data_IF_773329985976
#
_entry.id   IF_773329985976
#
_cell.length_a   1.000
_cell.length_b   1.000
_cell.length_c   1.000
_cell.angle_alpha   90.00
_cell.angle_beta   90.00
_cell.angle_gamma   90.00
#
_symmetry.space_group_name_H-M   'P 1'
#
loop_
_entity.id
_entity.type
_entity.pdbx_description
1 polymer ?
#
# COMPACT_ATOMS: atom_id res chain seq x y z
N UNK A 1 -10.07 -63.57 26.63
CA UNK A 1 -8.81 -62.32 26.39
C UNK A 1 -9.77 -62.07 24.47
N UNK A 2 -10.26 -60.60 25.55
CA UNK A 2 -10.77 -59.46 24.00
C UNK A 2 -9.80 -59.05 23.32
N UNK A 3 -9.46 -59.30 22.28
CA UNK A 3 -8.64 -58.67 20.91
C UNK A 3 -9.11 -57.43 21.15
N UNK A 4 -8.96 -56.08 21.52
CA UNK A 4 -9.32 -55.04 20.94
C UNK A 4 -8.77 -54.71 19.68
N UNK A 5 -9.46 -54.77 18.20
CA UNK A 5 -8.97 -54.56 17.08
C UNK A 5 -8.59 -53.09 16.81
N UNK A 6 -7.94 -52.51 17.42
CA UNK A 6 -7.80 -50.59 17.16
C UNK A 6 -7.70 -50.45 15.49
N UNK A 7 -8.86 -49.72 14.98
CA UNK A 7 -8.79 -49.42 13.74
C UNK A 7 -8.12 -48.11 13.54
N UNK A 8 -6.64 -48.57 12.88
CA UNK A 8 -5.91 -47.46 12.54
C UNK A 8 -6.45 -47.10 11.41
N UNK A 9 -7.35 -45.47 11.74
CA UNK A 9 -8.06 -44.53 11.17
C UNK A 9 -6.44 -43.91 10.31
N UNK A 10 -6.42 -44.26 9.70
CA UNK A 10 -5.31 -43.08 8.54
C UNK A 10 -5.93 -41.79 8.11
N UNK A 11 -5.96 -41.06 8.49
CA UNK A 11 -6.14 -39.46 8.42
C UNK A 11 -5.10 -39.43 7.36
N UNK A 12 -5.73 -38.95 5.62
CA UNK A 12 -5.02 -38.87 4.49
C UNK A 12 -6.03 -37.47 4.46
N UNK A 13 -5.15 -36.37 3.60
CA UNK A 13 -5.95 -35.49 2.60
C UNK A 13 -6.25 -35.52 1.21
N UNK A 14 -7.29 -35.90 0.62
CA UNK A 14 -7.96 -35.91 -0.24
C UNK A 14 -7.90 -34.94 -0.87
N UNK A 15 -7.11 -34.49 -2.32
CA UNK A 15 -7.17 -33.45 -2.87
C UNK A 15 -7.63 -33.65 -4.65
N UNK A 16 -8.10 -35.02 -4.61
CA UNK A 16 -9.02 -35.22 -5.74
C UNK A 16 -10.54 -34.35 -6.25
N UNK A 17 -10.77 -33.85 -5.56
CA UNK A 17 -12.20 -32.68 -5.36
C UNK A 17 -11.60 -31.46 -5.84
N UNK A 18 -10.01 -31.01 -5.97
CA UNK A 18 -9.97 -29.35 -6.04
C UNK A 18 -9.46 -28.92 -7.68
N UNK A 19 -9.91 -28.15 -7.62
CA UNK A 19 -9.63 -27.46 -8.86
C UNK A 19 -8.55 -27.74 -9.58
N UNK A 20 -8.43 -27.85 -11.00
CA UNK A 20 -6.93 -27.83 -11.46
C UNK A 20 -6.77 -26.20 -11.49
N UNK A 21 -5.19 -26.09 -11.48
CA UNK A 21 -4.32 -25.02 -11.13
C UNK A 21 -4.54 -24.50 -12.35
N UNK A 22 -5.16 -22.97 -12.54
CA UNK A 22 -4.87 -22.10 -13.57
C UNK A 22 -3.89 -21.46 -13.85
N UNK A 23 -3.25 -21.43 -15.08
CA UNK A 23 -2.94 -20.04 -15.20
C UNK A 23 -3.19 -18.90 -15.93
N UNK A 24 -2.73 -17.90 -15.23
CA UNK A 24 -3.32 -16.75 -15.82
C UNK A 24 -2.68 -16.11 -16.10
N UNK A 25 -2.85 -15.45 -18.06
CA UNK A 25 -2.61 -14.93 -18.87
C UNK A 25 -1.94 -13.57 -18.17
N UNK A 26 -1.25 -13.21 -18.91
CA UNK A 26 -0.03 -11.58 -18.90
C UNK A 26 -1.34 -10.66 -18.71
N UNK A 27 -1.71 -9.77 -18.34
CA UNK A 27 -2.32 -8.70 -18.04
C UNK A 27 -1.24 -7.59 -19.49
N UNK A 28 -1.76 -7.06 -20.58
CA UNK A 28 -1.46 -6.64 -21.53
C UNK A 28 -0.26 -5.33 -20.91
N UNK A 29 0.98 -5.32 -21.69
CA UNK A 29 1.84 -4.54 -21.45
C UNK A 29 1.13 -2.79 -21.65
N UNK A 30 0.81 -2.32 -20.53
CA UNK A 30 0.37 -0.78 -20.63
C UNK A 30 -0.79 -0.83 -20.23
N UNK A 31 -1.43 -1.12 -20.08
CA UNK A 31 -3.32 -1.34 -19.26
C UNK A 31 -2.65 -0.69 -18.01
N UNK A 32 -3.46 -0.06 -17.88
CA UNK A 32 -4.13 1.26 -16.42
C UNK A 32 -4.89 0.11 -15.67
N UNK A 33 -4.09 0.31 -14.50
CA UNK A 33 -5.02 -0.63 -13.70
C UNK A 33 -4.94 0.14 -12.03
N UNK A 34 -6.29 0.30 -11.51
CA UNK A 34 -6.50 0.83 -10.23
C UNK A 34 -5.69 -0.43 -9.31
N UNK A 35 -4.84 -0.38 -8.05
CA UNK A 35 -4.01 -1.27 -7.37
C UNK A 35 -3.53 -0.60 -6.09
N UNK A 36 -3.76 -1.71 -4.83
CA UNK A 36 -3.39 -1.36 -3.92
C UNK A 36 -2.22 -2.21 -3.33
N UNK A 37 -1.76 -1.27 -2.99
CA UNK A 37 0.11 -1.67 -2.55
C UNK A 37 -0.07 -2.47 -1.36
N UNK A 38 0.68 -3.55 -0.85
CA UNK A 38 0.73 -3.94 0.20
C UNK A 38 2.18 -4.51 0.20
N UNK A 39 2.72 -3.76 1.91
CA UNK A 39 4.22 -3.86 2.12
C UNK A 39 4.85 -5.39 2.84
N UNK A 40 5.51 -6.38 2.16
CA UNK A 40 5.99 -7.42 2.77
C UNK A 40 6.66 -6.88 3.87
N UNK A 41 6.84 -6.67 5.30
CA UNK A 41 7.67 -6.64 6.04
C UNK A 41 8.92 -7.69 6.24
N UNK A 42 9.97 -6.91 5.81
CA UNK A 42 11.25 -7.44 5.62
C UNK A 42 12.52 -7.09 6.74
N UNK A 43 11.88 -6.95 8.09
CA UNK A 43 12.41 -6.78 9.83
C UNK A 43 13.74 -5.69 9.36
N UNK A 44 13.83 -5.23 8.74
CA UNK A 44 15.25 -4.44 8.56
C UNK A 44 14.98 -2.43 8.55
N UNK A 45 15.91 -2.05 9.92
CA UNK A 45 15.46 -0.65 10.13
C UNK A 45 16.62 0.22 9.86
N UNK A 46 16.68 1.13 9.57
CA UNK A 46 17.91 2.03 9.89
C UNK A 46 17.58 3.40 10.05
N UNK A 47 17.27 3.51 11.17
CA UNK A 47 16.59 5.09 12.10
C UNK A 47 17.83 6.13 11.43
N UNK A 48 19.28 5.90 10.88
CA UNK A 48 19.68 7.12 10.43
C UNK A 48 18.98 7.72 8.81
N UNK A 49 18.44 6.28 8.24
CA UNK A 49 17.76 6.85 6.63
C UNK A 49 16.34 7.04 7.07
N UNK A 50 16.05 7.39 8.33
CA UNK A 50 14.34 7.74 8.61
C UNK A 50 13.36 5.81 8.13
N UNK A 51 14.25 4.50 7.85
CA UNK A 51 13.19 3.88 7.64
C UNK A 51 13.57 2.67 8.79
N UNK A 52 12.24 2.94 9.75
CA UNK A 52 11.34 2.13 10.53
C UNK A 52 10.29 1.63 10.50
N UNK A 53 9.97 0.76 11.25
CA UNK A 53 8.91 -0.01 11.92
C UNK A 53 9.05 -1.53 10.83
N UNK A 54 9.82 -2.04 10.34
CA UNK A 54 10.19 -2.80 10.17
C UNK A 54 9.71 -3.72 8.66
N UNK A 55 9.64 -2.27 7.51
CA UNK A 55 8.60 -2.59 5.95
C UNK A 55 9.98 -3.07 5.46
N UNK A 56 11.72 -2.49 5.81
CA UNK A 56 12.49 -2.50 4.48
C UNK A 56 12.74 -3.91 4.29
N UNK A 57 13.30 -4.94 3.48
CA UNK A 57 13.76 -5.83 3.52
C UNK A 57 15.52 -5.31 3.32
N UNK A 58 16.34 -6.01 3.76
CA UNK A 58 17.91 -5.97 3.30
C UNK A 58 18.48 -7.12 2.67
N UNK A 59 19.09 -7.64 1.25
CA UNK A 59 19.17 -8.50 1.24
C UNK A 59 21.20 -8.69 1.26
N UNK A 60 21.29 -9.35 2.37
CA UNK A 60 22.21 -9.54 2.96
C UNK A 60 23.53 -9.96 2.10
N UNK A 61 23.74 -10.61 0.88
CA UNK A 61 24.38 -10.74 -0.13
C UNK A 61 24.80 -10.13 -1.16
N UNK A 62 23.55 -9.32 -1.07
CA UNK A 62 24.33 -8.16 -2.21
C UNK A 62 24.75 -6.38 -1.43
N UNK A 63 23.93 -6.38 0.02
CA UNK A 63 23.65 -5.18 0.66
C UNK A 63 22.29 -3.91 0.33
N UNK A 64 22.04 -4.80 -0.43
CA UNK A 64 20.82 -3.64 -1.32
C UNK A 64 19.74 -4.05 -0.15
N UNK A 65 18.88 -2.42 -0.25
CA UNK A 65 17.88 -2.36 0.76
C UNK A 65 16.60 -1.97 -0.27
N UNK A 66 15.42 -2.42 -0.28
CA UNK A 66 13.84 -2.08 -1.05
C UNK A 66 12.77 -2.54 -0.28
N UNK A 67 12.09 -1.85 -0.20
CA UNK A 67 10.15 -2.99 0.08
C UNK A 67 10.13 -3.50 -0.95
N UNK A 68 9.29 -4.79 -0.35
CA UNK A 68 8.65 -6.11 -1.30
C UNK A 68 7.31 -5.47 -0.97
N UNK A 69 6.52 -5.33 -2.60
CA UNK A 69 5.41 -5.02 -2.81
C UNK A 69 4.88 -5.74 -3.48
N UNK A 70 3.52 -5.95 -3.02
CA UNK A 70 2.43 -6.84 -3.47
C UNK A 70 1.14 -5.80 -4.20
N UNK A 71 0.83 -5.62 -5.21
CA UNK A 71 0.16 -4.52 -5.81
C UNK A 71 -1.11 -5.79 -6.28
N UNK A 72 -2.61 -5.60 -5.53
CA UNK A 72 -3.67 -6.02 -5.81
C UNK A 72 -4.71 -5.32 -6.69
N UNK A 73 -5.21 -5.90 -8.17
CA UNK A 73 -6.15 -4.94 -8.85
C UNK A 73 -7.23 -4.76 -8.09
N UNK A 74 -7.75 -3.66 -7.64
CA UNK A 74 -9.10 -3.37 -6.83
C UNK A 74 -10.30 -3.58 -7.93
N UNK A 75 -10.20 -3.86 -9.32
CA UNK A 75 -11.61 -3.28 -9.90
C UNK A 75 -11.39 -4.00 -11.58
N UNK A 76 -12.19 -4.04 -12.06
CA UNK A 76 -12.13 -4.40 -13.80
C UNK A 76 -12.34 -5.92 -13.76
N UNK A 77 -11.74 -5.71 -15.42
CA UNK A 77 -11.47 -7.60 -15.70
C UNK A 77 -10.43 -8.31 -15.03
N UNK A 78 -9.12 -7.71 -14.76
CA UNK A 78 -8.43 -8.41 -14.02
C UNK A 78 -8.41 -8.03 -12.26
N UNK A 79 -9.55 -7.78 -11.53
CA UNK A 79 -10.01 -8.16 -10.74
C UNK A 79 -9.44 -8.92 -9.72
N UNK A 80 -8.35 -8.52 -8.24
CA UNK A 80 -7.75 -9.74 -7.67
C UNK A 80 -6.79 -10.09 -7.81
N UNK A 81 -6.71 -9.79 -9.29
CA UNK A 81 -4.82 -10.18 -9.98
C UNK A 81 -3.89 -9.78 -8.79
N UNK A 82 -2.81 -10.42 -8.37
CA UNK A 82 -1.84 -10.02 -7.87
C UNK A 82 -0.24 -9.79 -8.84
N UNK A 83 0.20 -8.55 -8.36
CA UNK A 83 1.86 -8.50 -9.11
C UNK A 83 2.03 -8.03 -8.41
N UNK A 84 4.11 -8.31 -8.13
CA UNK A 84 4.86 -8.18 -7.67
C UNK A 84 6.12 -7.10 -7.80
N UNK A 85 6.97 -6.41 -7.32
CA UNK A 85 7.85 -5.75 -7.39
C UNK A 85 8.32 -4.87 -6.43
N UNK A 86 10.07 -4.59 -6.36
CA UNK A 86 10.43 -4.11 -5.88
C UNK A 86 10.70 -2.80 -5.58
N UNK A 87 10.78 -1.91 -4.43
CA UNK A 87 11.08 -0.17 -4.75
C UNK A 87 12.48 -0.26 -4.02
N UNK A 88 13.34 -0.13 -4.83
CA UNK A 88 14.90 -0.01 -4.26
C UNK A 88 15.08 1.47 -3.40
N UNK A 89 15.56 0.83 -2.07
CA UNK A 89 15.96 2.31 -0.92
C UNK A 89 17.62 2.67 -1.42
N UNK A 90 18.02 1.61 -1.18
CA UNK A 90 19.45 1.52 -1.29
C UNK A 90 20.43 0.32 -2.24
N UNK A 91 21.70 0.59 -3.25
CA UNK A 91 22.43 -0.29 -3.53
C UNK A 91 23.93 0.22 -3.51
N UNK A 92 24.76 -0.51 -2.63
CA UNK A 92 26.40 -0.48 -2.71
C UNK A 92 26.32 -0.19 -4.45
N UNK A 93 25.60 -0.53 -5.71
CA UNK A 93 26.37 -0.18 -6.80
C UNK A 93 26.12 0.98 -7.38
N UNK A 94 25.22 1.83 -6.75
CA UNK A 94 25.23 3.24 -7.10
C UNK A 94 23.48 3.74 -6.38
N UNK A 95 23.89 4.92 -6.80
CA UNK A 95 22.29 5.52 -6.26
C UNK A 95 21.16 5.53 -7.09
N UNK A 96 21.32 4.88 -8.52
CA UNK A 96 20.33 4.49 -9.56
C UNK A 96 19.29 4.01 -9.23
N UNK A 97 18.84 2.83 -8.94
CA UNK A 97 17.48 2.17 -8.03
C UNK A 97 17.19 2.74 -6.89
N UNK A 98 18.11 3.80 -6.18
CA UNK A 98 17.36 4.31 -5.10
C UNK A 98 16.14 5.75 -5.59
N UNK A 99 16.97 6.18 -6.38
CA UNK A 99 16.55 7.41 -7.19
C UNK A 99 15.30 6.85 -7.79
N UNK A 100 15.70 5.30 -8.69
CA UNK A 100 14.25 4.58 -9.23
C UNK A 100 13.47 5.22 -8.65
N UNK A 101 13.35 4.37 -7.21
CA UNK A 101 12.26 3.80 -5.64
C UNK A 101 11.63 5.26 -5.92
N UNK A 102 12.42 6.42 -4.92
CA UNK A 102 12.14 7.58 -4.85
C UNK A 102 11.16 8.16 -5.82
N UNK A 103 11.48 8.22 -6.79
CA UNK A 103 10.56 8.48 -8.06
C UNK A 103 9.38 7.95 -8.24
N UNK A 104 9.11 6.35 -8.22
CA UNK A 104 8.07 5.57 -8.41
C UNK A 104 7.34 6.31 -6.72
N UNK A 105 8.06 6.16 -6.17
CA UNK A 105 7.14 6.55 -4.69
C UNK A 105 6.43 7.84 -4.25
N UNK A 106 7.23 9.06 -5.33
CA UNK A 106 6.54 10.17 -5.33
C UNK A 106 5.55 10.25 -6.62
N UNK A 107 5.29 9.23 -7.60
CA UNK A 107 4.82 9.24 -8.23
C UNK A 107 3.33 8.83 -7.69
N UNK A 108 3.72 7.41 -6.73
CA UNK A 108 2.47 6.79 -6.34
C UNK A 108 1.48 7.61 -5.23
N UNK A 109 2.38 8.59 -4.41
CA UNK A 109 2.11 9.52 -3.26
C UNK A 109 1.03 10.43 -4.87
N UNK A 110 1.36 11.18 -5.81
CA UNK A 110 0.42 12.08 -6.32
C UNK A 110 -0.84 11.65 -6.76
N UNK A 111 -0.63 10.06 -7.19
CA UNK A 111 -1.55 9.39 -7.75
C UNK A 111 -2.44 9.08 -6.90
N UNK A 112 -2.48 8.67 -5.47
CA UNK A 112 -3.02 8.40 -4.40
C UNK A 112 -4.20 9.43 -3.82
N UNK A 113 -3.65 10.68 -3.93
CA UNK A 113 -3.40 11.77 -2.92
C UNK A 113 -4.02 12.94 -4.18
N UNK A 114 -4.22 12.41 -5.36
CA UNK A 114 -4.53 13.73 -6.59
C UNK A 114 -4.05 14.45 -6.90
N UNK A 115 -2.62 14.38 -6.44
CA UNK A 115 -1.76 15.85 -6.42
C UNK A 115 -1.19 15.73 -8.00
N UNK A 116 -0.97 17.13 -9.16
CA UNK A 116 -0.40 17.00 -9.93
C UNK A 116 0.85 17.36 -10.08
N UNK A 117 1.82 16.11 -10.73
CA UNK A 117 3.25 16.05 -10.54
C UNK A 117 3.92 17.98 -10.84
N UNK A 118 3.33 18.51 -11.42
CA UNK A 118 4.19 20.30 -11.69
C UNK A 118 3.80 21.22 -10.07
N UNK A 119 2.40 20.32 -9.50
CA UNK A 119 2.08 21.48 -8.28
C UNK A 119 3.09 21.29 -7.08
N UNK A 120 3.75 22.47 -6.90
CA UNK A 120 4.84 22.55 -6.19
C UNK A 120 4.25 23.31 -4.88
N UNK A 121 2.83 23.81 -4.75
CA UNK A 121 2.42 24.21 -4.01
C UNK A 121 2.82 24.03 -2.01
N UNK A 122 2.38 24.31 -1.05
CA UNK A 122 2.85 23.87 0.25
C UNK A 122 2.06 22.52 0.36
N UNK A 123 0.76 22.53 0.33
CA UNK A 123 -0.26 21.55 0.16
C UNK A 123 0.28 20.25 -0.57
N UNK A 124 0.51 20.72 -2.07
CA UNK A 124 1.09 19.35 -3.03
C UNK A 124 2.56 19.21 -2.13
N UNK A 125 3.20 19.69 -1.67
CA UNK A 125 4.91 19.33 -1.11
C UNK A 125 4.46 18.70 0.13
N UNK A 126 3.18 18.90 1.25
CA UNK A 126 2.98 18.29 2.39
C UNK A 126 2.14 16.84 1.83
N UNK A 127 1.62 17.18 0.63
CA UNK A 127 0.53 16.01 0.47
C UNK A 127 1.76 14.72 -0.46
N UNK A 128 3.36 14.97 -0.54
CA UNK A 128 3.93 14.23 -1.06
C UNK A 128 4.94 13.94 0.84
N UNK A 129 4.96 14.14 1.83
CA UNK A 129 5.25 13.82 2.87
C UNK A 129 5.23 12.30 3.28
N UNK A 130 5.27 11.82 3.77
CA UNK A 130 5.33 10.52 4.65
C UNK A 130 5.63 10.34 6.25
N UNK A 131 5.42 9.98 6.89
CA UNK A 131 5.76 9.69 8.15
C UNK A 131 6.77 8.54 8.59
N UNK A 132 6.34 7.85 7.67
CA UNK A 132 7.21 6.16 7.70
C UNK A 132 6.54 5.34 6.37
N UNK A 133 7.72 4.28 6.29
CA UNK A 133 6.55 3.31 4.91
C UNK A 133 5.43 2.85 5.55
N UNK A 134 4.95 2.95 6.77
CA UNK A 134 3.55 2.89 7.10
C UNK A 134 2.40 3.01 6.01
N UNK A 135 2.63 4.40 5.68
CA UNK A 135 1.99 5.06 5.31
C UNK A 135 1.40 5.31 3.58
N UNK A 136 2.82 3.95 3.18
CA UNK A 136 2.39 3.38 1.89
C UNK A 136 1.52 2.16 1.89
N UNK A 137 1.75 1.45 2.97
CA UNK A 137 1.12 0.48 2.68
C UNK A 137 -0.52 0.50 3.20
N UNK A 138 -1.20 -0.35 2.18
CA UNK A 138 -2.46 -0.22 1.79
C UNK A 138 -2.71 0.87 0.63
N UNK A 139 -2.01 1.59 0.35
CA UNK A 139 -2.20 2.75 -0.26
C UNK A 139 -2.75 2.06 -1.60
N UNK A 140 -3.84 2.41 -2.01
CA UNK A 140 -4.22 2.92 -3.42
C UNK A 140 -3.81 3.80 -4.71
N UNK A 141 -3.52 3.40 -5.90
CA UNK A 141 -3.29 4.45 -6.97
C UNK A 141 -3.36 3.53 -8.23
N UNK A 142 -3.63 4.39 -9.22
CA UNK A 142 -3.60 4.27 -10.93
C UNK A 142 -2.26 3.58 -10.88
N UNK A 143 -2.18 2.34 -11.22
CA UNK A 143 -0.72 1.48 -11.72
C UNK A 143 -0.90 1.27 -13.66
N UNK A 144 -0.05 1.51 -14.02
CA UNK A 144 0.22 0.72 -15.33
C UNK A 144 1.55 -0.59 -15.37
N UNK A 145 0.37 -1.14 -16.13
CA UNK A 145 1.08 -2.35 -16.46
C UNK A 145 2.40 -2.58 -17.19
N UNK A 146 3.24 -2.96 -16.31
CA UNK A 146 4.39 -4.01 -17.71
C UNK A 146 4.97 -5.57 -17.28
N UNK A 147 5.93 -5.50 -18.00
CA UNK A 147 6.00 -6.58 -17.91
C UNK A 147 7.64 -6.46 -17.68
N UNK A 148 7.98 -7.75 -16.67
CA UNK A 148 9.44 -8.35 -16.23
C UNK A 148 9.63 -9.64 -16.25
N UNK A 149 11.03 -9.94 -16.38
CA UNK A 149 11.54 -11.60 -16.05
C UNK A 149 11.43 -11.95 -14.48
N UNK A 150 10.47 -13.52 -14.69
CA UNK A 150 10.94 -13.61 -12.99
C UNK A 150 11.97 -14.31 -12.96
N UNK A 151 12.58 -15.14 -12.16
CA UNK A 151 13.78 -15.78 -11.61
C UNK A 151 14.04 -17.13 -13.10
N UNK A 152 13.28 -17.39 -13.75
CA UNK A 152 12.86 -18.83 -14.72
C UNK A 152 13.40 -18.09 -15.98
N UNK A 153 12.93 -16.71 -16.33
CA UNK A 153 13.22 -16.05 -17.52
C UNK A 153 11.80 -15.73 -18.21
N UNK A 154 10.87 -16.34 -17.71
CA UNK A 154 9.35 -16.45 -17.81
C UNK A 154 9.06 -14.59 -17.66
N UNK A 155 7.74 -14.29 -18.68
CA UNK A 155 7.31 -12.74 -18.65
C UNK A 155 6.17 -12.87 -17.12
N UNK A 156 6.36 -12.06 -16.15
CA UNK A 156 5.80 -11.62 -15.47
C UNK A 156 4.72 -10.01 -15.37
N UNK A 157 3.53 -9.99 -15.37
CA UNK A 157 3.19 -8.70 -15.18
C UNK A 157 4.00 -8.10 -14.01
N UNK A 158 3.66 -6.64 -13.99
CA UNK A 158 4.40 -5.83 -12.61
C UNK A 158 4.39 -4.83 -13.14
N UNK A 159 4.02 -3.74 -12.06
CA UNK A 159 3.19 -2.25 -11.90
C UNK A 159 5.13 -1.77 -11.80
N UNK A 160 5.20 -0.82 -12.75
CA UNK A 160 6.23 -0.02 -12.89
C UNK A 160 6.63 1.44 -13.21
N UNK A 161 5.37 1.74 -12.84
CA UNK A 161 4.66 3.49 -12.79
C UNK A 161 3.29 3.83 -12.53
N UNK A 162 3.41 4.59 -11.67
CA UNK A 162 1.94 5.00 -11.26
C UNK A 162 1.89 6.85 -12.41
N UNK A 163 0.47 6.40 -11.90
CA UNK A 163 -0.25 7.17 -13.62
C UNK A 163 -0.98 8.69 -12.51
N UNK A 164 -0.40 9.79 -12.61
CA UNK A 164 -0.78 11.04 -12.15
C UNK A 164 -1.87 11.89 -12.29
N UNK A 165 -2.34 12.59 -12.00
CA UNK A 165 -3.40 13.29 -12.63
C UNK A 165 -3.79 14.18 -13.66
N UNK A 166 -2.20 14.61 -14.02
CA UNK A 166 -2.36 14.97 -15.40
C UNK A 166 -2.42 13.57 -17.12
N UNK A 167 -2.85 12.72 -17.07
CA UNK A 167 -3.16 11.99 -17.38
C UNK A 167 -4.57 11.78 -17.47
N UNK A 168 -5.15 11.69 -19.00
CA UNK A 168 -6.07 11.67 -19.67
C UNK A 168 -7.55 10.65 -18.86
N UNK A 169 -6.64 9.80 -18.86
CA UNK A 169 -7.69 8.49 -17.85
C UNK A 169 -7.99 8.57 -16.62
N UNK A 170 -6.88 8.87 -15.72
CA UNK A 170 -6.87 8.85 -14.30
C UNK A 170 -7.95 9.56 -13.56
N UNK A 171 -8.66 10.60 -13.98
CA UNK A 171 -10.06 10.76 -13.37
C UNK A 171 -11.04 9.69 -13.11
N UNK A 172 -11.17 9.30 -14.49
CA UNK A 172 -12.26 8.48 -14.67
C UNK A 172 -12.06 7.07 -14.00
N UNK A 173 -10.81 6.55 -14.06
CA UNK A 173 -10.32 5.07 -13.55
C UNK A 173 -9.55 5.76 -11.87
N UNK A 174 -9.71 6.98 -11.00
CA UNK A 174 -9.83 7.38 -10.06
C UNK A 174 -10.91 7.66 -9.22
N UNK A 175 -11.89 8.43 -9.92
CA UNK A 175 -13.02 8.87 -9.15
C UNK A 175 -13.98 8.10 -8.96
N UNK A 176 -14.33 6.82 -9.12
CA UNK A 176 -15.23 6.24 -8.48
C UNK A 176 -14.17 6.44 -6.66
N UNK A 177 -13.28 6.81 -6.40
CA UNK A 177 -12.44 6.08 -5.33
C UNK A 177 -12.56 7.59 -3.94
N UNK A 178 -13.00 8.41 -4.51
CA UNK A 178 -12.87 10.20 -3.30
C UNK A 178 -13.48 10.01 -2.87
N UNK A 179 -14.25 8.86 -2.07
CA UNK A 179 -15.11 8.60 -0.71
C UNK A 179 -14.19 8.21 0.47
N UNK A 180 -13.30 8.29 0.25
CA UNK A 180 -12.46 7.33 1.15
C UNK A 180 -10.93 7.98 1.67
N UNK A 181 -10.92 8.52 1.51
CA UNK A 181 -9.42 9.26 1.82
C UNK A 181 -9.68 10.15 2.79
N UNK A 182 -8.84 9.11 4.55
CA UNK A 182 -9.24 9.60 5.47
C UNK A 182 -8.04 10.93 5.87
N UNK A 183 -8.92 12.14 5.97
CA UNK A 183 -7.95 13.15 6.43
C UNK A 183 -6.32 12.60 7.21
N UNK A 184 -4.99 13.21 7.24
CA UNK A 184 -4.86 12.87 8.32
C UNK A 184 -5.37 14.01 10.02
N UNK A 185 -5.37 13.14 10.54
CA UNK A 185 -5.85 13.66 11.94
C UNK A 185 -5.07 15.27 12.05
N UNK A 186 -5.33 16.42 12.56
CA UNK A 186 -5.12 17.55 13.01
C UNK A 186 -3.83 17.46 13.97
N UNK A 187 -2.68 17.26 14.13
CA UNK A 187 -2.15 17.47 15.50
C UNK A 187 -1.95 18.77 16.37
N UNK A 188 -2.93 18.06 17.08
CA UNK A 188 -3.01 18.80 18.72
C UNK A 188 -2.22 19.92 19.52
N UNK A 189 -1.68 20.52 18.74
CA UNK A 189 -0.78 21.59 19.24
C UNK A 189 -1.51 22.37 20.27
N UNK A 190 -0.81 22.40 21.57
CA UNK A 190 -0.61 22.66 23.22
C UNK A 190 -1.83 23.75 23.21
N UNK A 191 -2.15 23.93 24.29
CA UNK A 191 -2.48 24.37 25.88
C UNK A 191 -2.43 25.84 25.05
N UNK A 192 -3.81 26.83 25.26
CA UNK A 192 -3.64 28.18 25.95
C UNK A 192 -4.62 28.13 26.78
N UNK A 193 -4.15 28.47 27.95
CA UNK A 193 -4.73 28.99 29.78
C UNK A 193 -5.57 30.14 29.20
N UNK A 194 -7.03 30.56 28.90
CA UNK A 194 -7.59 31.44 29.06
C UNK A 194 -8.55 31.52 30.07
N UNK A 195 -8.32 32.27 31.29
CA UNK A 195 -9.59 32.17 32.43
C UNK A 195 -10.23 33.02 32.02
N UNK A 196 -11.65 33.06 31.68
CA UNK A 196 -13.14 34.08 31.48
C UNK A 196 -14.26 33.84 32.75
N UNK A 197 -14.28 34.46 33.80
CA UNK A 197 -15.31 34.48 34.23
C UNK A 197 -16.52 35.06 34.04
N UNK A 198 -17.75 33.79 33.70
CA UNK A 198 -18.43 34.13 33.17
C UNK A 198 -19.27 33.20 33.77
N UNK A 199 -20.26 33.88 34.51
CA UNK A 199 -21.40 33.17 35.06
C UNK A 199 -22.91 32.60 34.16
N UNK A 200 -23.01 31.54 34.01
CA UNK A 200 -24.38 31.66 33.35
C UNK A 200 -25.24 30.61 34.05
N UNK A 201 -26.39 31.13 34.01
CA UNK A 201 -27.60 30.32 34.63
C UNK A 201 -28.30 28.89 34.64
N UNK A 202 -28.56 28.56 35.71
CA UNK A 202 -28.82 26.86 35.60
C UNK A 202 -30.25 26.49 34.82
N UNK A 203 -30.80 26.13 34.28
CA UNK A 203 -31.74 26.00 33.78
C UNK A 203 -33.03 25.09 34.31
N UNK A 204 -33.86 25.16 34.63
CA UNK A 204 -34.82 24.38 35.09
C UNK A 204 -35.18 22.98 35.18
N UNK A 205 -35.13 22.28 36.06
CA UNK A 205 -35.62 20.51 36.06
C UNK A 205 -37.18 20.35 35.31
N UNK A 206 -37.18 19.51 34.51
CA UNK A 206 -38.46 19.19 34.25
C UNK A 206 -39.37 18.47 34.64
N UNK A 207 -40.53 18.86 34.95
CA UNK A 207 -41.85 19.07 35.97
C UNK A 207 -42.72 17.19 35.70
N UNK A 208 -41.53 16.45 35.49
CA UNK A 208 -42.17 14.84 35.38
C UNK A 208 -41.24 14.02 36.41
N UNK A 209 -40.95 15.04 37.51
CA UNK A 209 -40.02 14.20 38.52
C UNK A 209 -40.23 15.12 39.89
N UNK A 210 -41.73 14.72 40.16
CA UNK A 210 -42.30 14.97 41.50
C UNK A 210 -42.42 13.22 41.69
#
# INVERSE_FOLDING_TARGET
ILYDSGVLIMTYFDFNSASEQTSFDLIRKGTLVRVRMTIKPGGFDDSSQGWTGGYATRNDNTGSVYLNCEFVVMEGEFARRKMWSLIGLHSPKGPEWANMGRTFVKAILNSARGVHPGDNSPAAQNARRISGFADLDGIEFLGKVDWDKDQNGQDKSVIKAAITPDHKDYAALMGGAQGAAKAPAPANGSNAYAQATGRASVPGRPSWAQ
#
